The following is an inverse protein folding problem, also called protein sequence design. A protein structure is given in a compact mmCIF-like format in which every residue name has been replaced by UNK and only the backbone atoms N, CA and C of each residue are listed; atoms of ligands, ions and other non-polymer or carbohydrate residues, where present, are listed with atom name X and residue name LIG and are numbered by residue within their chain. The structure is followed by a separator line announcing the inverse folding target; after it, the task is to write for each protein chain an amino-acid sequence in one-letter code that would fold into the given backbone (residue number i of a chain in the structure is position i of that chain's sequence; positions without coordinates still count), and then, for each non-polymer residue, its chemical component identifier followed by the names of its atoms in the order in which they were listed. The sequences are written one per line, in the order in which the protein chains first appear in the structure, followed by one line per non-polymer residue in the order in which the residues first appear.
data_IF_649068279907
#
_entry.id   IF_649068279907
#
_cell.length_a   1.000
_cell.length_b   1.000
_cell.length_c   1.000
_cell.angle_alpha   90.00
_cell.angle_beta   90.00
_cell.angle_gamma   90.00
#
_symmetry.space_group_name_H-M   'P 1'
#
loop_
_entity.id
_entity.type
_entity.pdbx_description
1 polymer ?
#
# COMPACT_ATOMS: atom_id res chain seq x y z
N UNK A 1 -7.42 3.18 -12.19
CA UNK A 1 -9.10 2.84 -11.59
C UNK A 1 -10.00 2.56 -12.79
N UNK A 2 -10.83 1.98 -12.38
CA UNK A 2 -12.07 1.32 -13.05
C UNK A 2 -13.25 2.30 -12.71
N UNK A 3 -13.86 2.53 -13.84
CA UNK A 3 -15.31 3.10 -14.02
C UNK A 3 -16.60 2.01 -13.54
N UNK A 4 -16.94 2.02 -12.38
CA UNK A 4 -17.61 1.25 -11.92
C UNK A 4 -19.24 1.79 -12.06
N UNK A 5 -20.24 1.36 -12.99
CA UNK A 5 -21.48 1.91 -12.92
C UNK A 5 -22.41 1.50 -11.79
N UNK A 6 -23.01 2.30 -10.69
CA UNK A 6 -23.51 2.06 -9.61
C UNK A 6 -25.37 1.99 -9.80
N UNK A 7 -26.01 1.49 -9.24
CA UNK A 7 -27.41 1.66 -9.37
C UNK A 7 -28.07 2.53 -7.77
N UNK A 8 -28.57 3.88 -8.51
CA UNK A 8 -28.80 4.24 -7.58
C UNK A 8 -29.89 3.92 -6.28
N UNK A 9 -29.47 3.93 -5.04
CA UNK A 9 -30.40 3.40 -4.13
C UNK A 9 -30.78 4.47 -3.18
N UNK A 10 -31.94 5.16 -3.03
CA UNK A 10 -32.46 6.12 -2.45
C UNK A 10 -32.88 5.79 -1.21
N UNK A 11 -33.16 4.94 -0.55
CA UNK A 11 -32.93 4.43 0.99
C UNK A 11 -31.87 4.73 1.61
N UNK A 12 -30.46 4.36 1.11
CA UNK A 12 -29.35 4.45 1.61
C UNK A 12 -28.61 6.10 0.69
N UNK A 13 -29.11 6.71 0.67
CA UNK A 13 -29.17 8.12 -0.04
C UNK A 13 -27.83 7.83 -1.24
N UNK A 14 -27.58 7.04 -1.84
CA UNK A 14 -26.77 6.33 -2.83
C UNK A 14 -27.17 6.95 -4.34
N UNK A 15 -26.77 8.22 -4.86
CA UNK A 15 -26.73 8.71 -6.24
C UNK A 15 -26.63 7.68 -7.51
N UNK A 16 -26.86 7.28 -8.03
CA UNK A 16 -26.90 6.36 -9.38
C UNK A 16 -25.49 7.21 -10.05
N UNK A 17 -24.99 6.39 -11.05
CA UNK A 17 -23.62 6.99 -11.45
C UNK A 17 -22.56 5.98 -12.12
N UNK A 18 -21.51 6.91 -12.64
CA UNK A 18 -20.29 6.48 -12.70
C UNK A 18 -19.45 6.66 -11.68
N UNK A 19 -18.98 5.86 -11.22
CA UNK A 19 -18.13 6.11 -10.04
C UNK A 19 -16.93 5.37 -10.32
N UNK A 20 -15.58 6.60 -9.77
CA UNK A 20 -13.97 5.64 -10.25
C UNK A 20 -13.85 5.01 -9.02
N UNK A 21 -13.16 3.61 -9.13
CA UNK A 21 -13.02 2.61 -8.11
C UNK A 21 -11.77 2.02 -8.32
N UNK A 22 -10.60 2.51 -7.13
CA UNK A 22 -9.80 1.88 -7.17
C UNK A 22 -10.08 0.05 -7.40
N UNK A 23 -9.31 -0.72 -8.21
CA UNK A 23 -9.10 -1.78 -8.51
C UNK A 23 -7.85 -2.57 -7.31
N UNK A 24 -7.68 -3.53 -7.44
CA UNK A 24 -6.84 -4.53 -6.63
C UNK A 24 -5.56 -4.45 -7.42
N UNK A 25 -4.83 -4.54 -6.91
CA UNK A 25 -3.10 -4.22 -7.79
C UNK A 25 -2.50 -5.32 -6.92
N UNK A 26 -1.83 -6.80 -7.77
CA UNK A 26 -1.12 -8.27 -7.34
C UNK A 26 0.14 -7.33 -6.42
N UNK A 27 0.04 -7.87 -5.27
CA UNK A 27 1.48 -7.85 -3.87
C UNK A 27 2.83 -7.60 -4.69
N UNK A 28 3.15 -8.53 -5.57
CA UNK A 28 4.36 -8.60 -6.34
C UNK A 28 4.85 -7.55 -7.24
N UNK A 29 3.65 -6.54 -7.48
CA UNK A 29 3.97 -5.28 -8.05
C UNK A 29 3.84 -3.91 -7.93
N UNK A 30 4.15 -4.42 -6.19
CA UNK A 30 4.73 -3.17 -5.42
C UNK A 30 5.89 -3.03 -4.92
N UNK A 31 6.16 -1.87 -4.20
CA UNK A 31 7.42 -2.06 -3.17
C UNK A 31 7.17 -0.90 -2.70
N UNK A 32 7.98 -1.71 -0.87
CA UNK A 32 7.97 -0.16 -0.24
C UNK A 32 9.33 0.98 -0.88
N UNK A 33 8.68 1.87 -0.89
CA UNK A 33 9.37 3.80 -1.02
C UNK A 33 10.64 3.65 0.09
N UNK A 34 11.41 4.12 -0.15
CA UNK A 34 12.81 4.61 0.85
C UNK A 34 12.62 6.06 1.00
N UNK A 35 12.50 6.57 1.85
CA UNK A 35 12.46 8.01 1.96
C UNK A 35 13.96 8.56 1.67
N UNK A 36 14.92 7.85 2.29
CA UNK A 36 16.08 8.70 1.89
C UNK A 36 16.69 8.41 0.61
N UNK A 37 16.44 7.25 0.06
CA UNK A 37 17.41 6.93 -1.46
C UNK A 37 16.60 7.20 -2.78
N UNK A 38 14.93 7.69 -2.39
CA UNK A 38 13.49 7.90 -3.05
C UNK A 38 13.59 7.40 -4.00
N UNK A 39 13.45 5.99 -3.56
CA UNK A 39 13.52 4.85 -4.47
C UNK A 39 12.80 3.71 -3.64
N UNK A 40 12.09 2.83 -4.69
CA UNK A 40 11.63 1.68 -4.44
C UNK A 40 12.50 0.79 -3.47
N UNK A 41 12.52 -0.08 -2.86
CA UNK A 41 13.21 -0.99 -1.95
C UNK A 41 12.88 -2.33 -1.15
N UNK A 42 14.19 -2.85 -0.99
CA UNK A 42 13.36 -4.59 -1.12
C UNK A 42 13.56 -4.58 0.58
N UNK A 43 12.88 -5.08 1.35
CA UNK A 43 13.10 -5.65 2.88
C UNK A 43 14.03 -6.93 3.33
N UNK A 44 14.18 -6.75 4.66
CA UNK A 44 14.94 -7.55 5.18
C UNK A 44 14.05 -7.94 6.83
N UNK A 45 14.38 -8.72 7.31
CA UNK A 45 13.76 -8.85 8.52
C UNK A 45 14.92 -9.02 9.53
N UNK A 46 15.41 -8.48 10.37
CA UNK A 46 16.43 -8.35 11.43
C UNK A 46 16.07 -8.42 13.38
N UNK A 47 16.43 -8.82 14.18
CA UNK A 47 16.32 -9.01 15.65
C UNK A 47 16.68 -7.32 16.02
N UNK A 48 16.32 -6.35 16.64
CA UNK A 48 16.55 -5.37 16.97
C UNK A 48 17.38 -5.38 18.07
N UNK A 49 18.05 -4.76 18.78
CA UNK A 49 18.91 -4.56 20.04
C UNK A 49 17.60 -4.61 21.13
N UNK A 50 16.78 -4.22 21.02
CA UNK A 50 15.83 -4.83 22.41
C UNK A 50 15.04 -6.20 22.11
N UNK A 51 15.35 -6.70 21.45
CA UNK A 51 14.84 -8.18 20.86
C UNK A 51 13.62 -7.85 20.69
N UNK A 52 12.81 -7.12 19.76
CA UNK A 52 12.10 -6.99 18.81
C UNK A 52 12.13 -7.32 17.27
N UNK A 53 11.48 -7.98 16.19
CA UNK A 53 11.99 -8.13 14.78
C UNK A 53 11.39 -7.17 14.68
N UNK A 54 11.88 -6.65 13.60
CA UNK A 54 11.24 -5.55 12.81
C UNK A 54 12.14 -5.70 11.44
N UNK A 55 11.27 -4.76 10.21
CA UNK A 55 11.84 -4.13 9.16
C UNK A 55 12.79 -3.99 8.80
N UNK A 56 13.48 -4.03 7.81
CA UNK A 56 14.85 -3.06 7.73
C UNK A 56 14.99 -2.81 5.82
N UNK A 57 15.35 -1.77 5.50
CA UNK A 57 15.81 -1.83 4.03
C UNK A 57 16.91 -2.40 3.92
N UNK A 58 17.07 -2.60 2.61
CA UNK A 58 18.37 -3.96 2.44
C UNK A 58 19.43 -2.66 1.88
N UNK A 59 19.07 -1.66 1.32
CA UNK A 59 19.59 -0.75 0.67
C UNK A 59 20.87 0.06 1.59
N UNK A 60 19.69 0.83 2.85
CA UNK A 60 20.52 1.40 3.89
C UNK A 60 20.51 0.83 5.31
N UNK A 61 19.99 -0.47 5.66
CA UNK A 61 20.03 -0.92 7.02
C UNK A 61 19.03 -0.02 7.61
N UNK A 62 18.13 0.83 7.26
CA UNK A 62 17.10 1.41 8.16
C UNK A 62 15.87 1.02 8.47
N UNK A 63 15.37 0.55 9.58
CA UNK A 63 13.93 0.31 10.31
C UNK A 63 12.97 0.91 9.24
N UNK A 64 12.06 0.03 9.14
CA UNK A 64 10.83 0.34 7.94
C UNK A 64 9.65 0.77 8.81
N UNK A 65 9.83 1.95 9.59
CA UNK A 65 8.69 2.54 10.63
C UNK A 65 7.83 3.50 9.68
#
# INVERSE_FOLDING_TARGET
MAKKCVRPNPNEGVQGGIEEKEMPLNVSNVAIYNPKTEKADRIGIRVSKEGVKERFFKSNGEAVI
#
